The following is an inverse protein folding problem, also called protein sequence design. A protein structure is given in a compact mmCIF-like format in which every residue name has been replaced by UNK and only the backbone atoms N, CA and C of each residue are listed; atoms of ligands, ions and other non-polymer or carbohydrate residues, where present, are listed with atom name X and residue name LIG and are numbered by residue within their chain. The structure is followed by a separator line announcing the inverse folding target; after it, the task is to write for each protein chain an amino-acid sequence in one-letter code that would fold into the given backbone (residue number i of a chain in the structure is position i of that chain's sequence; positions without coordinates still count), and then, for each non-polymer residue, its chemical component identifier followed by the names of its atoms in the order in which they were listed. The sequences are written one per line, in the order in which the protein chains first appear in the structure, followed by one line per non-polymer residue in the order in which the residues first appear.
data_IF_917133796350
#
_entry.id   IF_917133796350
#
_cell.length_a   1.000
_cell.length_b   1.000
_cell.length_c   1.000
_cell.angle_alpha   90.00
_cell.angle_beta   90.00
_cell.angle_gamma   90.00
#
_symmetry.space_group_name_H-M   'P 1'
#
loop_
_entity.id
_entity.type
_entity.pdbx_description
1 polymer ?
#
# COMPACT_ATOMS: atom_id res chain seq x y z
N UNK A 1 7.79 -17.62 -15.35
CA UNK A 1 7.36 -16.59 -14.02
C UNK A 1 8.22 -15.70 -13.56
N UNK A 2 7.71 -14.55 -13.69
CA UNK A 2 8.53 -13.33 -13.46
C UNK A 2 8.59 -12.98 -11.77
N UNK A 3 9.80 -12.57 -11.40
CA UNK A 3 10.00 -11.64 -10.18
C UNK A 3 9.12 -10.83 -9.65
N UNK A 4 8.53 -11.10 -8.79
CA UNK A 4 7.47 -9.97 -8.54
C UNK A 4 7.84 -8.89 -7.25
N UNK A 5 7.55 -7.89 -6.92
CA UNK A 5 7.50 -6.64 -6.07
C UNK A 5 6.05 -6.49 -5.76
N UNK A 6 5.62 -5.88 -4.54
CA UNK A 6 4.17 -5.44 -4.53
C UNK A 6 4.41 -4.00 -3.39
N UNK A 7 4.21 -3.22 -4.24
CA UNK A 7 4.37 -2.18 -3.44
C UNK A 7 2.53 -1.16 -2.92
N UNK A 8 2.58 -1.63 -1.52
CA UNK A 8 1.37 -0.95 -1.04
C UNK A 8 1.45 0.32 -0.64
N UNK A 9 0.80 1.34 -1.19
CA UNK A 9 0.75 2.62 -0.30
C UNK A 9 -0.69 2.20 0.90
N UNK A 10 -0.41 2.53 1.89
CA UNK A 10 -0.78 2.18 3.31
C UNK A 10 -1.78 3.13 3.50
N UNK A 11 -1.79 4.29 3.20
CA UNK A 11 -2.65 5.66 3.48
C UNK A 11 -3.75 5.37 2.69
N UNK A 12 -3.63 5.39 1.44
CA UNK A 12 -4.55 4.85 -0.13
C UNK A 12 -5.31 3.75 0.29
N UNK A 13 -4.64 2.41 0.25
CA UNK A 13 -5.14 1.38 0.62
C UNK A 13 -6.12 0.87 1.63
N UNK A 14 -5.64 1.39 2.97
CA UNK A 14 -6.70 2.06 4.16
C UNK A 14 -8.06 2.40 3.75
N UNK A 15 -7.95 3.00 3.40
CA UNK A 15 -9.34 3.97 3.19
C UNK A 15 -10.43 3.44 1.94
N UNK A 16 -9.74 2.66 0.64
CA UNK A 16 -10.01 1.92 -0.08
C UNK A 16 -10.35 0.13 0.36
N UNK A 17 -9.49 -0.37 1.20
CA UNK A 17 -9.86 -1.50 2.43
C UNK A 17 -11.32 -1.03 2.77
N UNK A 18 -11.56 0.24 3.52
CA UNK A 18 -12.61 0.48 4.45
C UNK A 18 -13.53 0.26 3.86
N UNK A 19 -14.09 1.10 2.28
CA UNK A 19 -14.80 1.10 1.67
C UNK A 19 -15.16 -0.63 1.32
N UNK A 20 -14.31 -1.15 0.54
CA UNK A 20 -14.50 -2.70 0.56
C UNK A 20 -15.09 -3.36 1.48
N UNK A 21 -14.71 -3.40 2.70
CA UNK A 21 -15.21 -4.46 3.67
C UNK A 21 -16.69 -3.73 4.05
N UNK A 22 -17.26 -2.20 3.76
CA UNK A 22 -18.40 -2.29 3.91
C UNK A 22 -19.29 -2.42 3.59
N UNK A 23 -18.96 -3.53 2.26
CA UNK A 23 -19.82 -4.06 1.52
C UNK A 23 -20.13 -5.86 1.80
N UNK A 24 -19.23 -5.94 2.54
CA UNK A 24 -19.49 -7.33 3.40
C UNK A 24 -20.17 -7.39 4.63
N UNK A 25 -21.01 -8.35 4.28
CA UNK A 25 -21.60 -9.06 5.48
C UNK A 25 -20.80 -9.48 6.36
N UNK A 26 -20.30 -8.73 8.04
CA UNK A 26 -19.80 -8.81 8.64
C UNK A 26 -19.32 -7.60 9.68
N UNK A 27 -18.40 -7.90 10.90
CA UNK A 27 -17.55 -7.30 11.06
C UNK A 27 -16.52 -7.67 11.07
N UNK A 28 -15.27 -6.62 10.50
CA UNK A 28 -13.68 -6.98 10.48
C UNK A 28 -13.40 -6.20 10.78
N UNK A 29 -12.08 -6.45 11.16
CA UNK A 29 -10.95 -5.47 11.29
C UNK A 29 -9.76 -5.14 10.76
N UNK A 30 -9.70 -4.29 9.91
CA UNK A 30 -8.57 -4.00 8.98
C UNK A 30 -7.22 -4.32 9.43
N UNK A 31 -6.96 -3.97 10.85
CA UNK A 31 -5.79 -3.88 11.33
C UNK A 31 -5.53 -5.74 11.07
N UNK A 32 -6.92 -6.93 10.92
CA UNK A 32 -6.12 -8.27 10.94
C UNK A 32 -6.16 -8.59 9.70
N UNK A 33 -6.12 -7.67 8.37
CA UNK A 33 -5.94 -7.90 7.16
C UNK A 33 -4.62 -8.73 6.98
N UNK A 34 -5.07 -10.05 6.09
CA UNK A 34 -3.37 -10.61 5.71
C UNK A 34 -2.69 -10.55 4.74
N UNK A 35 -2.01 -9.47 4.53
CA UNK A 35 -1.36 -8.47 3.29
C UNK A 35 -0.53 -9.57 2.77
N UNK A 36 0.10 -10.63 3.39
CA UNK A 36 1.03 -11.30 2.88
C UNK A 36 -0.16 -12.41 2.24
N UNK A 37 -0.73 -13.19 2.24
CA UNK A 37 -1.73 -14.05 1.45
C UNK A 37 -2.47 -12.85 0.10
N UNK A 38 -2.84 -11.85 0.69
CA UNK A 38 -3.00 -11.01 -0.16
C UNK A 38 -2.32 -10.75 -1.24
N UNK A 39 -0.82 -10.46 -1.03
CA UNK A 39 0.11 -9.80 -1.83
C UNK A 39 0.88 -11.76 -2.81
N UNK A 40 0.18 -12.50 -2.11
CA UNK A 40 0.25 -13.84 -2.38
C UNK A 40 -0.39 -14.48 -3.54
N UNK A 41 -1.80 -14.37 -3.23
CA UNK A 41 -2.61 -14.35 -4.53
C UNK A 41 -2.65 -13.03 -5.69
N UNK A 42 -2.33 -11.97 -5.40
CA UNK A 42 -2.38 -10.92 -5.92
C UNK A 42 -1.47 -11.25 -7.17
N UNK A 43 0.00 -11.99 -6.89
CA UNK A 43 0.89 -11.86 -7.91
C UNK A 43 0.94 -12.97 -8.94
N UNK A 44 -0.13 -13.82 -8.11
CA UNK A 44 -0.03 -15.46 -9.06
C UNK A 44 0.00 -15.15 -10.79
N UNK A 45 0.52 -16.43 -11.32
CA UNK A 45 1.36 -17.14 -10.76
C UNK A 45 2.62 -16.60 -10.94
N UNK A 46 2.54 -15.40 -10.87
CA UNK A 46 4.48 -14.81 -10.75
C UNK A 46 5.18 -15.19 -9.33
N UNK A 47 5.97 -14.90 -9.05
CA UNK A 47 7.26 -15.23 -7.45
C UNK A 47 7.06 -13.51 -6.87
N UNK A 48 6.62 -14.14 -5.59
CA UNK A 48 6.60 -12.89 -4.71
C UNK A 48 7.87 -12.79 -4.31
N UNK A 49 8.59 -12.01 -4.00
CA UNK A 49 10.27 -11.85 -4.04
C UNK A 49 10.13 -10.64 -2.71
N UNK A 50 9.45 -9.43 -2.71
CA UNK A 50 9.04 -8.88 -1.56
C UNK A 50 7.85 -7.88 -1.53
N UNK A 51 6.93 -7.45 -0.60
CA UNK A 51 5.87 -6.62 -0.15
C UNK A 51 6.59 -5.29 0.83
N UNK A 52 6.36 -4.36 0.22
CA UNK A 52 6.96 -3.21 0.90
C UNK A 52 5.26 -2.20 1.47
N UNK A 53 5.62 -1.92 2.24
CA UNK A 53 3.99 -1.57 2.90
C UNK A 53 4.50 0.07 3.34
N UNK A 54 4.36 1.24 2.65
CA UNK A 54 4.53 2.65 2.55
C UNK A 54 3.18 4.02 3.21
N UNK A 55 3.78 3.99 4.56
CA UNK A 55 3.09 4.41 5.60
C UNK A 55 3.42 5.77 6.61
N UNK A 56 2.65 6.88 6.30
CA UNK A 56 2.93 7.91 6.85
C UNK A 56 2.92 7.96 8.85
N UNK A 57 4.18 8.52 8.67
CA UNK A 57 4.71 8.88 10.63
C UNK A 57 3.73 9.53 11.79
N UNK A 58 2.28 8.73 12.16
CA UNK A 58 1.43 9.27 13.06
C UNK A 58 2.78 10.04 14.32
N UNK A 59 2.38 11.15 14.34
CA UNK A 59 3.12 12.11 15.65
C UNK A 59 2.66 11.67 16.80
N UNK A 60 2.69 11.21 17.96
CA UNK A 60 2.61 11.09 19.28
C UNK A 60 2.33 12.35 19.90
N UNK A 61 0.59 12.72 20.25
CA UNK A 61 1.14 14.18 21.15
C UNK A 61 0.62 13.67 22.25
N UNK A 62 0.97 14.10 23.15
CA UNK A 62 0.88 13.76 25.01
C UNK A 62 -0.27 15.04 25.21
N UNK A 63 -1.54 14.31 26.13
CA UNK A 63 -2.75 14.44 26.11
C UNK A 63 -3.54 14.99 24.78
N UNK A 64 -3.73 14.21 23.98
CA UNK A 64 -4.47 13.93 22.76
C UNK A 64 -4.93 12.76 22.83
N UNK A 65 -6.19 12.29 23.28
CA UNK A 65 -6.30 10.98 23.53
C UNK A 65 -6.59 10.22 21.96
N UNK A 66 -6.57 10.93 20.89
CA UNK A 66 -6.78 10.96 19.43
C UNK A 66 -5.44 10.40 18.81
N UNK A 67 -5.05 11.37 19.04
CA UNK A 67 -3.26 10.97 18.44
C UNK A 67 -3.05 9.73 19.36
N UNK A 68 -2.85 9.48 20.82
CA UNK A 68 -2.52 8.46 21.24
C UNK A 68 -3.17 6.99 20.77
N UNK A 69 -4.68 6.87 20.45
CA UNK A 69 -5.03 5.87 20.20
C UNK A 69 -4.42 5.89 18.65
N UNK A 70 -4.42 6.62 17.69
CA UNK A 70 -3.93 6.86 16.59
C UNK A 70 -2.54 6.00 15.87
N UNK A 71 -1.33 6.59 17.41
CA UNK A 71 -0.17 6.13 17.54
C UNK A 71 -0.29 4.67 17.70
N UNK A 72 -1.54 3.74 18.64
CA UNK A 72 -1.13 3.11 19.45
C UNK A 72 -1.49 1.97 17.96
N UNK A 73 -2.71 2.35 17.51
CA UNK A 73 -3.08 1.33 15.72
C UNK A 73 -2.16 1.41 15.05
N UNK A 74 -1.40 2.31 14.72
CA UNK A 74 -0.02 2.15 13.88
C UNK A 74 0.84 1.15 14.03
N UNK A 75 1.24 1.61 15.76
CA UNK A 75 2.23 0.28 16.23
C UNK A 75 1.72 -0.93 16.17
N UNK A 76 0.51 -1.25 16.26
CA UNK A 76 -0.27 -2.46 16.10
C UNK A 76 -0.16 -3.05 14.86
N UNK A 77 -0.40 -2.28 13.48
CA UNK A 77 -0.64 -2.56 12.76
C UNK A 77 1.31 -2.79 11.90
N UNK A 78 1.79 -2.01 12.30
CA UNK A 78 3.13 -2.09 11.85
C UNK A 78 3.79 -3.69 12.90
N UNK A 79 3.77 -3.77 14.14
CA UNK A 79 3.98 -5.20 14.34
C UNK A 79 3.27 -6.20 13.88
N UNK A 80 1.75 -6.35 13.61
CA UNK A 80 1.53 -7.41 12.21
C UNK A 80 2.42 -7.56 10.87
N UNK A 81 2.62 -6.40 10.18
CA UNK A 81 2.98 -6.75 9.14
C UNK A 81 4.51 -6.95 9.35
N UNK A 82 5.32 -6.74 10.17
CA UNK A 82 6.36 -7.66 10.44
C UNK A 82 6.65 -8.86 10.88
N UNK A 83 5.57 -9.23 11.38
CA UNK A 83 5.53 -10.59 11.66
C UNK A 83 4.75 -11.28 10.40
N UNK A 84 4.61 -11.06 9.32
CA UNK A 84 4.07 -11.13 7.97
C UNK A 84 5.43 -10.66 7.13
N UNK A 85 6.87 -10.71 7.52
CA UNK A 85 7.68 -10.52 6.63
C UNK A 85 7.33 -9.09 5.85
N UNK A 86 7.00 -8.49 5.99
CA UNK A 86 6.69 -7.20 5.18
C UNK A 86 7.82 -5.58 5.57
N UNK A 87 7.77 -5.40 4.58
CA UNK A 87 9.38 -4.46 4.58
C UNK A 87 8.49 -2.58 4.93
N UNK A 88 8.23 -2.35 5.87
CA UNK A 88 8.13 -1.07 6.15
C UNK A 88 8.54 -0.02 5.73
N UNK A 89 8.37 0.58 4.98
CA UNK A 89 8.70 2.30 4.68
C UNK A 89 8.01 3.19 5.26
N UNK A 90 8.56 4.37 6.63
CA UNK A 90 7.61 5.49 6.89
C UNK A 90 8.25 6.40 6.20
N UNK A 91 7.15 7.28 6.32
CA UNK A 91 7.34 8.61 5.71
C UNK A 91 8.34 10.06 7.00
N UNK A 92 8.49 10.76 6.20
CA UNK A 92 9.06 11.83 7.50
C UNK A 92 8.10 12.69 7.81
N UNK A 93 8.44 13.43 9.24
CA UNK A 93 7.44 14.17 9.60
C UNK A 93 8.19 15.40 9.71
N UNK A 94 7.84 16.31 9.12
CA UNK A 94 8.96 17.88 8.72
C UNK A 94 8.15 18.99 9.70
N UNK A 95 9.01 19.74 10.12
CA UNK A 95 8.09 20.55 10.93
C UNK A 95 8.26 21.86 9.53
N UNK A 96 6.84 22.53 9.71
CA UNK A 96 7.01 23.32 8.52
C UNK A 96 7.34 25.13 9.12
N UNK A 97 8.25 26.27 8.31
CA UNK A 97 8.05 27.27 9.38
C UNK A 97 7.45 28.09 9.81
N UNK A 98 5.73 27.86 9.26
CA UNK A 98 4.82 28.22 10.10
C UNK A 98 4.31 27.71 11.47
N UNK A 99 4.92 26.84 11.97
CA UNK A 99 5.44 25.27 13.27
C UNK A 99 4.19 24.75 13.08
N UNK A 100 3.93 24.04 12.26
CA UNK A 100 2.69 22.87 12.12
C UNK A 100 4.03 21.27 11.50
N UNK A 101 3.11 20.84 11.60
CA UNK A 101 3.83 19.39 11.30
C UNK A 101 2.98 19.13 10.20
N UNK A 102 3.60 18.66 9.32
CA UNK A 102 3.28 18.00 7.68
C UNK A 102 4.03 17.04 7.69
N UNK A 103 2.97 15.63 7.34
CA UNK A 103 3.63 14.57 6.62
C UNK A 103 4.03 14.82 5.60
N UNK A 104 5.22 14.26 5.12
CA UNK A 104 5.68 14.38 4.33
C UNK A 104 6.76 13.09 3.53
N UNK A 105 6.35 12.82 2.16
CA UNK A 105 7.35 12.02 1.65
C UNK A 105 7.39 10.51 1.52
N UNK A 106 6.06 9.89 1.85
CA UNK A 106 5.94 8.50 1.69
C UNK A 106 5.43 7.89 0.34
N UNK A 107 4.74 9.34 -0.37
CA UNK A 107 4.43 9.08 -1.69
C UNK A 107 6.19 8.86 -2.42
N UNK A 108 6.62 10.37 -2.23
CA UNK A 108 7.59 10.23 -2.86
C UNK A 108 8.50 8.96 -2.39
N UNK A 109 9.07 8.95 -1.59
CA UNK A 109 9.47 7.42 -1.06
C UNK A 109 9.19 6.09 -2.10
N UNK A 110 8.20 6.11 -2.38
CA UNK A 110 7.33 4.87 -2.78
C UNK A 110 7.89 5.15 -4.27
N UNK A 111 7.55 5.89 -5.03
CA UNK A 111 7.93 6.24 -6.85
C UNK A 111 9.24 6.02 -6.63
N UNK A 112 10.39 6.70 -5.68
CA UNK A 112 11.92 6.52 -5.48
C UNK A 112 12.18 5.11 -5.93
N UNK A 113 11.49 4.45 -4.64
CA UNK A 113 12.07 2.71 -4.69
C UNK A 113 11.47 2.10 -5.82
N UNK A 114 10.62 2.46 -6.28
CA UNK A 114 9.91 1.56 -7.21
C UNK A 114 11.18 1.97 -8.51
N UNK A 115 11.41 3.27 -8.83
CA UNK A 115 12.56 3.50 -9.94
C UNK A 115 13.48 2.70 -9.52
N UNK A 116 14.16 3.19 -8.28
CA UNK A 116 15.62 2.63 -8.46
C UNK A 116 15.74 1.04 -7.87
N UNK A 117 14.70 0.45 -7.72
CA UNK A 117 14.73 -0.90 -7.63
C UNK A 117 14.43 -1.70 -8.78
N UNK A 118 13.23 -1.26 -9.94
CA UNK A 118 13.89 -1.56 -11.38
C UNK A 118 14.94 -1.30 -12.13
N UNK A 119 15.26 -0.03 -12.00
CA UNK A 119 16.59 0.31 -12.65
C UNK A 119 18.08 -0.96 -11.86
N UNK A 120 17.92 -0.83 -10.63
CA UNK A 120 18.66 -2.47 -9.91
C UNK A 120 18.11 -3.90 -10.44
N UNK A 121 17.34 -4.36 -11.53
CA UNK A 121 16.98 -5.17 -11.62
C UNK A 121 16.32 -6.00 -10.68
N UNK A 122 15.72 -5.50 -9.62
CA UNK A 122 15.26 -6.21 -8.74
C UNK A 122 13.71 -7.08 -8.44
N UNK A 123 13.17 -6.49 -9.45
CA UNK A 123 12.03 -7.61 -10.08
C UNK A 123 11.69 -7.39 -11.44
N UNK A 124 10.70 -8.25 -12.21
CA UNK A 124 10.23 -7.98 -13.29
C UNK A 124 8.70 -7.49 -13.54
N UNK A 125 8.47 -7.43 -12.50
CA UNK A 125 6.80 -7.03 -12.52
C UNK A 125 6.76 -5.92 -10.85
N UNK A 126 6.21 -5.13 -11.02
CA UNK A 126 5.73 -4.23 -10.06
C UNK A 126 4.18 -4.33 -9.78
N UNK A 127 3.62 -4.79 -8.60
CA UNK A 127 1.75 -4.48 -8.23
C UNK A 127 1.67 -3.37 -7.33
N UNK A 128 1.52 -2.08 -7.90
CA UNK A 128 1.33 -1.27 -7.29
C UNK A 128 -0.21 -1.01 -6.74
N UNK A 129 -0.41 -0.61 -5.65
CA UNK A 129 -1.46 -0.86 -4.84
C UNK A 129 -1.94 0.49 -3.89
N UNK A 130 -2.35 1.37 -4.89
CA UNK A 130 -2.72 3.08 -4.94
C UNK A 130 -3.14 3.28 -5.61
N UNK A 131 -3.92 4.48 -5.32
CA UNK A 131 -4.94 5.00 -6.46
C UNK A 131 -4.34 6.50 -6.24
N UNK A 132 -2.74 6.67 -5.91
CA UNK A 132 -2.70 8.36 -6.31
C UNK A 132 -1.85 8.43 -7.49
N UNK A 133 -2.57 9.17 -8.27
CA UNK A 133 -2.26 10.48 -9.86
C UNK A 133 -0.58 10.65 -9.68
N UNK A 134 -0.66 11.21 -8.23
CA UNK A 134 1.30 11.51 -8.15
C UNK A 134 1.98 10.08 -8.44
N UNK A 135 1.89 9.47 -8.96
CA UNK A 135 2.73 7.70 -8.88
C UNK A 135 3.21 7.72 -10.35
N UNK A 136 2.24 8.51 -11.58
CA UNK A 136 1.79 8.50 -12.75
C UNK A 136 3.37 8.09 -13.45
N UNK A 137 4.36 9.38 -13.19
CA UNK A 137 5.48 9.67 -13.88
C UNK A 137 6.41 8.33 -13.13
N UNK A 138 6.25 7.55 -12.29
CA UNK A 138 7.12 6.39 -11.22
C UNK A 138 7.01 5.78 -12.15
N UNK A 139 5.61 4.96 -12.44
CA UNK A 139 5.35 4.21 -13.71
C UNK A 139 5.92 4.43 -14.85
N UNK A 140 5.32 5.29 -15.54
CA UNK A 140 6.20 5.17 -16.46
C UNK A 140 7.75 5.08 -16.68
N UNK A 141 8.47 5.91 -15.22
CA UNK A 141 10.32 5.29 -15.60
C UNK A 141 9.99 3.86 -15.48
N UNK A 142 9.40 3.79 -14.27
CA UNK A 142 9.86 1.92 -14.75
C UNK A 142 9.44 1.05 -15.29
N UNK A 143 8.36 1.30 -16.34
CA UNK A 143 8.03 1.08 -17.91
C UNK A 143 9.50 1.03 -18.76
N UNK A 144 10.14 2.80 -18.88
CA UNK A 144 10.95 2.88 -19.45
C UNK A 144 12.44 2.21 -19.36
N UNK A 145 12.53 1.48 -18.33
CA UNK A 145 13.19 0.18 -17.76
C UNK A 145 12.96 -1.11 -18.23
N UNK A 146 12.36 -1.42 -19.16
CA UNK A 146 11.72 -1.99 -19.19
C UNK A 146 10.88 -3.33 -18.10
N UNK A 147 10.63 -2.99 -17.40
CA UNK A 147 9.55 -3.51 -15.97
C UNK A 147 7.85 -3.67 -16.73
N UNK A 148 7.37 -4.36 -15.79
CA UNK A 148 6.09 -4.34 -16.01
C UNK A 148 5.53 -3.53 -14.75
N UNK A 149 4.51 -2.95 -14.96
CA UNK A 149 3.56 -2.36 -13.98
C UNK A 149 2.22 -2.76 -14.32
N UNK A 150 1.90 -3.53 -13.20
CA UNK A 150 0.30 -4.00 -12.88
C UNK A 150 -0.42 -2.76 -11.87
N UNK A 151 -1.37 -1.76 -12.29
CA UNK A 151 -2.17 -1.07 -11.17
C UNK A 151 -2.87 -1.78 -10.01
N UNK A 152 -3.50 -2.27 -9.32
CA UNK A 152 -4.42 -2.19 -8.56
C UNK A 152 -5.46 -1.47 -7.31
N UNK A 153 -6.31 -1.17 -7.85
CA UNK A 153 -6.74 -0.34 -7.42
C UNK A 153 -8.60 -0.75 -7.10
N UNK A 154 -9.69 -0.24 -6.98
CA UNK A 154 -10.91 -0.63 -6.59
C UNK A 154 -11.60 0.19 -7.43
N UNK A 155 -12.90 0.19 -8.31
CA UNK A 155 -13.67 0.48 -9.43
C UNK A 155 -14.22 2.00 -8.32
N UNK A 156 -14.49 1.77 -6.86
CA UNK A 156 -14.97 3.11 -6.59
C UNK A 156 -13.77 3.65 -6.02
N UNK A 157 -13.12 4.70 -6.87
CA UNK A 157 -11.93 5.66 -6.53
C UNK A 157 -10.57 4.71 -7.50
N UNK A 158 -10.77 4.26 -9.01
CA UNK A 158 -9.86 3.81 -9.54
C UNK A 158 -8.98 5.43 -9.87
N UNK A 159 -7.97 5.43 -10.25
CA UNK A 159 -7.05 6.28 -11.08
C UNK A 159 -7.02 6.22 -12.48
N UNK A 160 -7.57 6.74 -13.11
CA UNK A 160 -7.79 6.69 -14.86
C UNK A 160 -6.22 7.28 -15.39
N UNK A 161 -5.25 7.85 -14.74
CA UNK A 161 -4.40 8.06 -15.37
C UNK A 161 -2.70 6.81 -14.33
N UNK A 162 -3.00 6.52 -13.58
CA UNK A 162 -2.70 5.39 -13.27
C UNK A 162 -3.28 3.92 -14.60
N UNK A 163 -4.44 4.01 -14.15
CA UNK A 163 -4.93 3.21 -15.66
C UNK A 163 -4.07 3.23 -17.09
N UNK A 164 -4.05 4.45 -17.84
CA UNK A 164 -3.52 4.85 -19.01
C UNK A 164 -1.99 4.53 -18.89
N UNK A 165 -1.14 4.68 -18.03
CA UNK A 165 0.35 4.05 -18.02
C UNK A 165 0.50 2.97 -17.76
N UNK A 166 -0.18 2.37 -16.87
CA UNK A 166 0.50 0.89 -16.51
C UNK A 166 -0.17 -0.01 -17.79
N UNK A 167 1.15 -2.00 -17.52
CA UNK A 167 1.00 -2.40 -18.17
C UNK A 167 -0.68 -3.21 -18.08
N UNK A 168 -1.05 -3.59 -17.17
CA UNK A 168 -2.36 -4.21 -16.57
C UNK A 168 -3.53 -3.31 -15.71
N UNK A 169 -3.93 -3.59 -14.94
CA UNK A 169 -4.89 -2.81 -13.90
C UNK A 169 -5.36 -3.96 -13.75
N UNK A 170 -5.81 -4.25 -12.19
CA UNK A 170 -6.73 -5.06 -11.27
C UNK A 170 -7.36 -4.26 -10.95
N UNK A 171 -8.90 -4.68 -10.35
CA UNK A 171 -9.73 -3.55 -9.57
C UNK A 171 -10.10 -4.65 -8.81
N UNK A 172 -9.79 -4.79 -7.84
CA UNK A 172 -10.19 -5.65 -6.03
C UNK A 172 -11.52 -5.20 -6.23
N UNK A 173 -12.41 -6.41 -6.19
CA UNK A 173 -13.72 -7.01 -5.49
C UNK A 173 -14.05 -7.08 -3.95
N UNK A 174 -15.33 -6.70 -3.45
CA UNK A 174 -15.17 -6.83 -2.43
C UNK A 174 -15.06 -8.32 -1.78
N UNK A 175 -16.09 -9.61 -2.65
CA UNK A 175 -16.05 -10.58 -2.39
C UNK A 175 -14.12 -10.93 -3.01
N UNK A 176 -13.55 -10.93 -3.52
CA UNK A 176 -12.12 -11.02 -3.49
C UNK A 176 -11.13 -10.86 -2.36
N UNK A 177 -11.81 -9.72 -1.59
CA UNK A 177 -10.92 -9.70 -0.31
C UNK A 177 -11.12 -10.05 0.82
N UNK A 178 -12.72 -10.37 1.11
CA UNK A 178 -13.11 -11.21 1.97
C UNK A 178 -12.12 -12.31 2.87
N UNK A 179 -11.89 -13.47 1.70
CA UNK A 179 -10.72 -14.52 2.04
C UNK A 179 -9.39 -13.88 2.77
N UNK A 180 -9.23 -12.57 3.01
CA UNK A 180 -7.89 -12.00 3.78
C UNK A 180 -8.20 -11.48 5.12
N UNK A 181 -9.59 -11.31 5.46
CA UNK A 181 -10.20 -11.02 6.95
C UNK A 181 -10.92 -12.00 7.04
N UNK A 182 -9.71 -12.55 8.47
CA UNK A 182 -10.23 -13.27 9.42
C UNK A 182 -11.54 -12.55 10.21
N UNK A 183 -12.33 -13.41 10.68
CA UNK A 183 -13.33 -12.81 11.22
C UNK A 183 -13.13 -12.39 12.66
N UNK A 184 -13.87 -11.01 12.91
CA UNK A 184 -13.56 -10.31 14.36
C UNK A 184 -13.53 -11.91 15.62
N UNK A 185 -12.76 -11.82 16.25
CA UNK A 185 -12.84 -12.29 17.15
C UNK A 185 -13.43 -11.34 18.16
N UNK A 186 -15.06 -12.07 18.81
CA UNK A 186 -15.81 -11.13 19.90
C UNK A 186 -15.30 -10.90 21.24
#
# INVERSE_FOLDING_TARGET
MKRAFVFIDGGNFYFKLKDLTSKLDGKYSLLDFEFRKFAEWLVTPNELLEIRYYLGAIKRERNNPKSEQLYANQQKLIGKLQQQNIIITLGHVIRHPDKTHHEKGVDVRLAVEMIKFARENKYDIAYLVSSDTDLVAAVEEVRAFGKKVQYVGIPKGQSYGLSTVADDVRLLRPEEIEQFLPPSLI
#
